data_IF_850591226698
#
_entry.id   IF_850591226698
#
_cell.length_a   1.000
_cell.length_b   1.000
_cell.length_c   1.000
_cell.angle_alpha   90.00
_cell.angle_beta   90.00
_cell.angle_gamma   90.00
#
_symmetry.space_group_name_H-M   'P 1'
#
loop_
_entity.id
_entity.type
_entity.pdbx_description
1 polymer ?
#
# COMPACT_ATOMS: atom_id res chain seq x y z
N UNK A 1 32.64 6.10 6.29
CA UNK A 1 31.01 6.72 6.65
C UNK A 1 31.20 6.95 4.72
N UNK A 2 30.11 5.89 4.57
CA UNK A 2 29.42 5.86 3.10
C UNK A 2 28.05 6.69 3.53
N UNK A 3 28.12 8.31 3.15
CA UNK A 3 26.57 9.15 2.98
C UNK A 3 26.05 7.87 1.56
N UNK A 4 24.85 7.33 2.27
CA UNK A 4 23.60 7.06 1.40
C UNK A 4 23.22 7.82 0.20
N UNK A 5 23.26 8.09 -1.10
CA UNK A 5 22.81 9.29 -1.44
C UNK A 5 21.39 9.12 -1.90
N UNK A 6 20.82 10.58 -1.51
CA UNK A 6 19.30 10.17 -1.24
C UNK A 6 18.64 9.80 -3.08
N UNK A 7 18.01 9.01 -2.94
CA UNK A 7 16.87 8.17 -3.01
C UNK A 7 16.18 9.07 -4.74
N UNK A 8 16.86 9.74 -5.88
CA UNK A 8 16.05 10.87 -6.96
C UNK A 8 14.96 9.83 -7.26
N UNK A 9 14.28 10.21 -7.61
CA UNK A 9 12.81 9.73 -8.15
C UNK A 9 11.92 11.12 -9.34
N UNK A 10 12.34 10.81 -10.43
CA UNK A 10 11.29 11.49 -11.62
C UNK A 10 10.05 11.16 -11.95
N UNK A 11 9.27 11.30 -10.75
CA UNK A 11 7.81 11.22 -10.91
C UNK A 11 6.96 12.00 -10.05
N UNK A 12 5.98 12.60 -11.20
CA UNK A 12 5.42 13.65 -10.49
C UNK A 12 3.81 13.10 -9.81
N UNK A 13 3.78 13.28 -8.72
CA UNK A 13 2.48 12.94 -7.60
C UNK A 13 1.33 13.58 -7.46
N UNK A 14 1.93 14.83 -8.36
CA UNK A 14 0.34 16.02 -8.34
C UNK A 14 -0.83 15.92 -8.47
N UNK A 15 -1.78 15.86 -7.89
CA UNK A 15 -3.46 15.73 -8.40
C UNK A 15 -3.52 14.39 -8.50
N UNK A 16 -3.13 13.43 -8.00
CA UNK A 16 -3.06 11.59 -7.97
C UNK A 16 -4.49 11.48 -6.62
N UNK A 17 -3.83 12.21 -5.68
CA UNK A 17 -4.63 12.03 -4.51
C UNK A 17 -5.05 13.42 -3.55
N UNK A 18 -6.30 13.54 -3.55
CA UNK A 18 -7.13 12.44 -3.30
C UNK A 18 -8.28 12.03 -4.23
N UNK A 19 -8.23 13.28 -5.37
CA UNK A 19 -9.09 12.83 -6.39
C UNK A 19 -9.57 11.96 -6.86
N UNK A 20 -8.45 10.99 -7.58
CA UNK A 20 -8.28 9.96 -8.81
C UNK A 20 -8.87 8.89 -8.12
N UNK A 21 -8.27 8.59 -6.60
CA UNK A 21 -8.52 7.40 -5.58
C UNK A 21 -10.42 7.73 -5.32
N UNK A 22 -10.70 8.63 -5.08
CA UNK A 22 -11.80 8.66 -4.81
C UNK A 22 -12.30 8.91 -5.74
N UNK A 23 -12.54 9.06 -7.05
CA UNK A 23 -13.61 8.38 -8.33
C UNK A 23 -13.28 7.24 -8.51
N UNK A 24 -12.39 6.72 -8.18
CA UNK A 24 -11.76 4.85 -8.38
C UNK A 24 -12.82 4.30 -7.47
N UNK A 25 -13.06 4.72 -6.13
CA UNK A 25 -13.41 4.31 -5.14
C UNK A 25 -14.98 4.37 -5.82
N UNK A 26 -15.55 5.36 -5.61
CA UNK A 26 -17.57 5.30 -6.33
C UNK A 26 -17.15 5.01 -6.99
N UNK A 27 -16.68 4.23 -8.15
CA UNK A 27 -16.81 3.56 -9.38
C UNK A 27 -16.90 1.82 -8.72
N UNK A 28 -15.75 1.96 -8.05
CA UNK A 28 -15.96 0.08 -7.27
C UNK A 28 -16.94 0.05 -6.62
N UNK A 29 -17.43 1.26 -5.69
CA UNK A 29 -18.70 0.72 -4.62
C UNK A 29 -19.92 0.54 -5.27
N UNK A 30 -20.02 1.40 -6.93
CA UNK A 30 -21.21 1.44 -7.26
C UNK A 30 -21.12 0.08 -7.99
N UNK A 31 -20.04 -0.62 -8.76
CA UNK A 31 -20.00 -1.93 -9.63
C UNK A 31 -20.19 -2.94 -8.32
N UNK A 32 -19.57 -2.95 -7.46
CA UNK A 32 -19.62 -3.76 -6.39
C UNK A 32 -19.64 -5.02 -6.75
N UNK A 33 -20.62 -5.88 -6.05
CA UNK A 33 -21.01 -7.42 -7.14
C UNK A 33 -21.76 -7.62 -8.01
N UNK A 34 -22.37 -6.97 -8.60
CA UNK A 34 -23.09 -6.53 -10.21
C UNK A 34 -22.17 -6.49 -11.38
N UNK A 35 -20.91 -6.81 -10.87
CA UNK A 35 -19.58 -6.22 -11.92
C UNK A 35 -20.11 -7.56 -13.45
N UNK A 36 -20.79 -8.74 -12.80
CA UNK A 36 -20.83 -9.57 -13.89
C UNK A 36 -22.41 -9.06 -15.16
N UNK A 37 -23.22 -7.70 -15.03
CA UNK A 37 -24.32 -7.34 -15.80
C UNK A 37 -23.36 -5.99 -16.03
N UNK A 38 -22.21 -6.11 -15.61
CA UNK A 38 -21.92 -4.70 -16.59
C UNK A 38 -21.54 -4.75 -18.24
N UNK A 39 -21.58 -3.19 -18.73
CA UNK A 39 -21.31 -3.52 -20.44
C UNK A 39 -19.80 -3.43 -21.12
N UNK A 40 -18.69 -4.12 -19.73
CA UNK A 40 -17.53 -3.91 -20.20
C UNK A 40 -17.26 -5.84 -19.84
N UNK A 41 -18.05 -6.03 -18.95
CA UNK A 41 -18.09 -7.68 -18.56
C UNK A 41 -17.44 -8.22 -19.65
N UNK A 42 -18.13 -8.35 -20.87
CA UNK A 42 -17.99 -9.59 -22.05
C UNK A 42 -16.52 -9.14 -22.79
N UNK A 43 -15.67 -7.87 -22.51
CA UNK A 43 -14.41 -7.06 -22.93
C UNK A 43 -13.70 -7.86 -22.13
N UNK A 44 -13.56 -7.73 -21.17
CA UNK A 44 -12.98 -8.07 -19.70
C UNK A 44 -12.48 -9.79 -19.52
N UNK A 45 -13.74 -10.43 -19.65
CA UNK A 45 -13.32 -11.99 -19.75
C UNK A 45 -12.44 -12.03 -20.90
N UNK A 46 -12.38 -11.09 -22.34
CA UNK A 46 -11.43 -11.55 -23.27
C UNK A 46 -10.00 -10.94 -22.78
N UNK A 47 -10.06 -10.18 -22.32
CA UNK A 47 -8.88 -9.65 -21.80
C UNK A 47 -8.38 -10.27 -20.82
N UNK A 48 -8.89 -11.03 -19.78
CA UNK A 48 -8.18 -12.06 -19.11
C UNK A 48 -7.68 -13.17 -20.27
N UNK A 49 -8.99 -13.50 -20.63
CA UNK A 49 -8.28 -14.78 -21.81
C UNK A 49 -6.68 -14.29 -22.48
N UNK A 50 -6.43 -12.96 -23.08
CA UNK A 50 -5.30 -12.45 -23.60
C UNK A 50 -4.47 -12.44 -22.81
N UNK A 51 -4.44 -12.40 -21.12
CA UNK A 51 -3.43 -11.81 -20.38
C UNK A 51 -3.37 -13.24 -20.34
N UNK A 52 -4.16 -14.46 -19.98
CA UNK A 52 -3.71 -15.33 -19.55
C UNK A 52 -3.98 -15.51 -18.01
N UNK A 53 -4.65 -15.20 -17.82
CA UNK A 53 -5.14 -14.85 -16.40
C UNK A 53 -6.52 -15.75 -16.20
N UNK A 54 -5.76 -16.48 -14.89
CA UNK A 54 -6.96 -17.78 -15.14
C UNK A 54 -8.08 -17.02 -13.55
N UNK A 55 -9.11 -17.31 -13.58
CA UNK A 55 -9.97 -17.22 -12.13
C UNK A 55 -10.65 -15.64 -12.04
N UNK A 56 -11.83 -15.43 -11.31
CA UNK A 56 -12.70 -14.42 -11.12
C UNK A 56 -11.99 -13.07 -10.92
N UNK A 57 -10.86 -13.02 -9.83
CA UNK A 57 -10.56 -12.17 -9.26
C UNK A 57 -10.22 -10.99 -10.31
N UNK A 58 -9.56 -10.91 -11.05
CA UNK A 58 -9.52 -10.04 -12.33
C UNK A 58 -10.70 -9.69 -13.08
N UNK A 59 -11.68 -10.64 -12.90
CA UNK A 59 -12.75 -10.01 -13.89
C UNK A 59 -13.41 -9.18 -12.95
N UNK A 60 -13.40 -9.12 -11.79
CA UNK A 60 -14.50 -8.03 -11.09
C UNK A 60 -13.33 -6.57 -11.41
N UNK A 61 -12.50 -6.58 -11.19
CA UNK A 61 -11.43 -5.79 -11.31
C UNK A 61 -11.02 -5.24 -12.91
N UNK A 62 -11.04 -5.63 -13.43
CA UNK A 62 -11.16 -5.20 -14.90
C UNK A 62 -12.43 -4.38 -15.02
N UNK A 63 -13.40 -5.00 -14.53
CA UNK A 63 -14.80 -3.92 -14.91
C UNK A 63 -14.84 -2.52 -14.31
N UNK A 64 -13.99 -2.77 -12.95
CA UNK A 64 -14.12 -1.22 -11.77
C UNK A 64 -13.24 -0.27 -13.33
N UNK A 65 -11.35 -1.34 -13.24
CA UNK A 65 -10.91 -0.37 -14.30
C UNK A 65 -11.25 0.47 -15.47
N UNK A 66 -12.50 -0.55 -16.47
CA UNK A 66 -12.67 -0.14 -17.53
C UNK A 66 -13.86 0.65 -17.64
N UNK A 67 -14.76 1.20 -16.57
CA UNK A 67 -15.39 2.22 -16.15
C UNK A 67 -14.90 2.88 -15.53
N UNK A 68 -13.68 3.18 -14.89
CA UNK A 68 -13.00 4.72 -14.45
C UNK A 68 -12.51 4.80 -15.30
N UNK A 69 -11.69 4.41 -16.68
CA UNK A 69 -11.44 4.83 -17.42
C UNK A 69 -13.00 5.48 -18.73
N UNK A 70 -13.67 4.97 -18.66
CA UNK A 70 -14.99 5.86 -19.43
C UNK A 70 -15.49 7.06 -18.89
N UNK A 71 -15.61 6.63 -17.22
CA UNK A 71 -15.65 8.09 -16.66
C UNK A 71 -14.98 9.30 -16.51
N UNK A 72 -13.74 9.11 -16.99
CA UNK A 72 -12.52 9.75 -17.09
C UNK A 72 -12.15 10.79 -18.49
N UNK A 73 -13.20 10.04 -19.89
CA UNK A 73 -12.47 10.39 -21.04
C UNK A 73 -13.39 11.44 -21.15
N UNK A 74 -14.05 12.19 -20.76
CA UNK A 74 -14.64 13.31 -21.07
C UNK A 74 -13.81 14.43 -20.25
N UNK A 75 -12.90 13.91 -19.70
CA UNK A 75 -11.85 15.45 -18.83
C UNK A 75 -11.10 16.05 -19.65
N UNK A 76 -11.11 17.06 -19.59
CA UNK A 76 -9.73 17.70 -20.44
C UNK A 76 -8.21 17.45 -20.28
N UNK A 77 -7.36 17.06 -21.40
CA UNK A 77 -6.42 16.90 -21.37
C UNK A 77 -5.03 17.51 -20.22
N UNK A 78 -5.60 18.88 -19.34
CA UNK A 78 -4.55 18.91 -18.09
C UNK A 78 -5.06 17.98 -16.98
N UNK A 79 -6.25 18.27 -16.87
CA UNK A 79 -6.72 17.49 -15.95
C UNK A 79 -7.08 15.84 -15.84
N UNK A 80 -6.59 15.02 -16.72
CA UNK A 80 -6.51 13.87 -17.14
C UNK A 80 -5.40 12.65 -16.25
N UNK A 81 -4.51 13.60 -16.75
CA UNK A 81 -2.90 12.97 -16.20
C UNK A 81 -2.79 12.33 -14.84
N UNK A 82 -3.24 12.87 -14.08
CA UNK A 82 -3.23 12.35 -12.49
C UNK A 82 -4.06 11.19 -12.52
N UNK A 83 -5.40 10.59 -13.29
CA UNK A 83 -6.33 10.05 -13.25
C UNK A 83 -5.42 8.51 -14.28
N UNK A 84 -4.76 9.20 -15.09
CA UNK A 84 -4.21 8.00 -16.06
C UNK A 84 -3.09 7.58 -15.08
N UNK A 85 -2.42 8.45 -14.43
CA UNK A 85 -1.35 7.99 -13.43
C UNK A 85 -1.69 7.05 -12.43
N UNK A 86 -2.80 7.27 -12.05
CA UNK A 86 -3.93 6.57 -10.49
C UNK A 86 -4.39 4.87 -11.72
N UNK A 87 -4.52 5.18 -12.78
CA UNK A 87 -5.08 3.60 -13.25
C UNK A 87 -3.74 3.37 -14.12
N UNK A 88 -2.66 3.57 -13.73
CA UNK A 88 -1.61 2.97 -14.45
C UNK A 88 -1.01 1.79 -12.69
N UNK A 89 -1.11 3.25 -12.02
CA UNK A 89 -0.79 2.03 -11.01
C UNK A 89 -1.74 1.24 -10.11
N UNK A 90 -3.23 1.39 -10.36
CA UNK A 90 -4.34 0.20 -10.32
C UNK A 90 -3.89 -1.18 -11.15
N UNK A 91 -3.37 -0.96 -12.24
CA UNK A 91 -3.32 -1.76 -13.48
C UNK A 91 -2.21 -2.43 -12.86
N UNK A 92 -0.40 -1.82 -12.67
CA UNK A 92 0.82 -2.54 -11.92
C UNK A 92 0.29 -3.75 -10.90
N UNK A 93 -0.89 -2.58 -9.82
CA UNK A 93 -0.93 -3.55 -8.28
C UNK A 93 -1.60 -4.65 -8.27
N UNK A 94 -2.54 -5.21 -9.85
CA UNK A 94 -3.55 -5.93 -9.56
C UNK A 94 -2.91 -7.37 -10.50
N UNK A 95 -1.97 -6.54 -11.67
CA UNK A 95 -1.33 -7.60 -12.50
C UNK A 95 0.12 -8.47 -11.94
N UNK A 96 0.48 -7.39 -10.87
CA UNK A 96 1.29 -8.01 -10.03
C UNK A 96 1.56 -9.61 -9.44
N UNK A 97 0.53 -10.06 -9.29
CA UNK A 97 0.17 -11.18 -8.42
C UNK A 97 -0.15 -12.26 -9.71
N UNK A 98 0.35 -12.33 -11.23
CA UNK A 98 -0.18 -12.82 -12.39
C UNK A 98 0.58 -12.77 -13.09
N UNK A 99 1.01 -13.96 -13.16
CA UNK A 99 1.75 -14.53 -14.65
C UNK A 99 1.24 -13.53 -15.85
N UNK A 100 1.08 -12.62 -16.52
CA UNK A 100 0.58 -12.15 -17.51
C UNK A 100 1.65 -12.67 -18.89
N UNK A 101 0.60 -12.12 -20.08
CA UNK A 101 1.49 -12.66 -21.04
C UNK A 101 1.76 -11.44 -21.74
N UNK A 102 1.39 -9.78 -21.45
CA UNK A 102 1.77 -8.35 -22.02
C UNK A 102 3.42 -8.58 -20.52
N UNK A 103 4.07 -8.07 -21.02
CA UNK A 103 5.36 -7.59 -19.99
C UNK A 103 5.31 -6.01 -20.04
N UNK A 104 4.84 -5.64 -18.70
CA UNK A 104 4.57 -4.07 -18.52
C UNK A 104 3.46 -3.69 -18.49
N UNK A 105 3.20 -2.68 -17.74
CA UNK A 105 1.74 -1.78 -17.98
C UNK A 105 1.30 -1.40 -18.89
N UNK A 106 2.03 -1.13 -19.51
CA UNK A 106 2.22 -0.08 -21.47
C UNK A 106 1.79 -1.19 -22.17
N UNK A 107 1.93 -2.34 -22.07
CA UNK A 107 1.68 -3.47 -22.89
C UNK A 107 0.73 -3.42 -22.76
N UNK A 108 0.17 -4.04 -21.64
CA UNK A 108 -0.83 -4.60 -20.78
C UNK A 108 -1.81 -3.34 -21.29
N UNK A 109 -2.16 -2.10 -21.18
CA UNK A 109 -2.58 -1.46 -21.22
C UNK A 109 -3.14 -1.42 -23.62
N UNK A 110 -1.94 -1.10 -23.52
CA UNK A 110 -2.68 -1.39 -25.70
C UNK A 110 -3.15 -2.90 -25.84
N UNK A 111 -2.97 -3.49 -25.21
CA UNK A 111 -3.92 -5.10 -25.59
C UNK A 111 -5.25 -4.66 -25.16
N UNK A 112 -5.28 -3.98 -23.72
CA UNK A 112 -6.71 -3.92 -23.20
C UNK A 112 -7.56 -2.70 -24.25
N UNK A 113 -6.74 -1.64 -24.74
CA UNK A 113 -7.68 -0.99 -26.01
C UNK A 113 -7.46 -1.38 -27.67
N UNK A 114 -6.87 -2.38 -27.70
CA UNK A 114 -7.31 -3.25 -28.96
C UNK A 114 -8.61 -4.42 -28.73
N UNK A 115 -8.21 -4.66 -27.49
CA UNK A 115 -10.33 -5.84 -27.67
C UNK A 115 -11.23 -4.46 -26.49
N UNK A 116 -11.06 -3.33 -26.64
CA UNK A 116 -11.93 -2.54 -26.01
C UNK A 116 -12.66 -1.67 -27.72
N UNK A 117 -11.77 -1.85 -28.42
CA UNK A 117 -12.11 -1.20 -29.90
C UNK A 117 -13.00 -2.50 -30.69
N UNK A 118 -12.72 -3.74 -30.49
CA UNK A 118 -13.43 -4.85 -30.90
C UNK A 118 -14.56 -4.70 -30.49
N UNK A 119 -14.85 -4.52 -29.42
CA UNK A 119 -15.81 -4.55 -28.41
C UNK A 119 -16.78 -3.49 -28.79
N UNK A 120 -16.65 -2.38 -29.20
CA UNK A 120 -17.10 -0.83 -29.90
C UNK A 120 -16.86 0.26 -28.34
N UNK A 121 -16.17 0.09 -27.61
CA UNK A 121 -16.01 0.88 -26.92
C UNK A 121 -14.73 1.96 -27.04
N UNK A 122 -15.60 3.14 -27.28
CA UNK A 122 -14.73 4.16 -27.97
C UNK A 122 -14.14 5.28 -26.92
N UNK A 123 -13.22 5.91 -27.48
CA UNK A 123 -12.33 6.69 -26.99
C UNK A 123 -11.85 6.38 -25.71
N UNK A 124 -11.26 4.92 -25.18
CA UNK A 124 -10.86 4.41 -24.36
C UNK A 124 -9.31 4.68 -23.85
N UNK A 125 -8.98 5.02 -25.19
CA UNK A 125 -7.46 5.14 -25.26
C UNK A 125 -6.43 6.55 -24.42
N UNK A 126 -7.90 6.95 -23.98
CA UNK A 126 -7.26 8.52 -23.37
C UNK A 126 -5.97 8.96 -22.63
N UNK A 127 -5.52 7.61 -22.17
CA UNK A 127 -4.56 7.60 -21.18
C UNK A 127 -3.07 7.43 -21.98
N UNK A 128 -3.04 6.62 -23.15
CA UNK A 128 -1.94 6.25 -23.64
C UNK A 128 -0.56 7.06 -23.77
N UNK A 129 -0.78 8.02 -23.35
CA UNK A 129 0.46 8.99 -23.16
C UNK A 129 1.14 8.90 -21.93
N UNK A 130 -0.01 8.36 -21.09
CA UNK A 130 0.49 9.24 -19.67
C UNK A 130 0.81 7.23 -19.02
N UNK A 131 0.63 6.01 -19.52
CA UNK A 131 0.76 5.20 -19.16
C UNK A 131 2.48 4.53 -19.62
N UNK A 132 3.14 4.76 -18.45
CA UNK A 132 4.51 4.03 -17.98
C UNK A 132 4.98 2.94 -17.47
N UNK A 133 5.74 1.66 -17.88
CA UNK A 133 5.64 1.09 -17.26
C UNK A 133 7.06 1.43 -15.76
N UNK A 134 5.98 1.28 -14.48
CA UNK A 134 6.33 2.20 -12.81
C UNK A 134 7.49 1.30 -12.69
N UNK A 135 8.47 1.90 -11.96
CA UNK A 135 9.38 1.45 -11.12
C UNK A 135 9.14 0.33 -9.94
N UNK A 136 9.52 -0.21 -9.46
CA UNK A 136 8.91 -1.02 -7.65
C UNK A 136 9.16 0.18 -7.10
N UNK A 137 10.01 1.27 -7.18
CA UNK A 137 9.95 2.14 -5.76
C UNK A 137 8.84 3.07 -6.00
N UNK A 138 8.42 3.46 -7.89
CA UNK A 138 7.04 4.62 -7.85
C UNK A 138 6.08 3.44 -7.64
N UNK A 139 5.75 2.70 -7.66
CA UNK A 139 4.61 1.68 -6.92
C UNK A 139 4.81 1.34 -5.63
N UNK A 140 5.83 1.31 -5.27
CA UNK A 140 5.87 1.08 -3.81
C UNK A 140 5.03 2.55 -3.08
N UNK A 141 5.58 3.19 -3.12
CA UNK A 141 5.13 5.09 -2.78
C UNK A 141 3.44 5.27 -3.30
N UNK A 142 3.30 4.53 -4.20
CA UNK A 142 2.00 4.96 -4.80
C UNK A 142 1.06 4.27 -4.24
N UNK A 143 1.48 2.93 -3.61
CA UNK A 143 1.01 1.51 -2.55
C UNK A 143 0.88 2.09 -1.40
N UNK A 144 1.78 3.02 -0.65
CA UNK A 144 1.39 3.42 0.46
C UNK A 144 0.74 4.93 0.44
N UNK A 145 0.97 5.73 -0.85
CA UNK A 145 -0.17 6.79 -0.37
C UNK A 145 -1.65 6.05 -0.43
N UNK A 146 -2.08 5.15 -1.40
CA UNK A 146 -3.23 4.81 -1.48
C UNK A 146 -4.00 3.90 -0.29
N UNK A 147 -2.47 3.14 0.75
CA UNK A 147 -3.41 2.55 2.00
C UNK A 147 -3.47 3.75 2.91
N UNK A 148 -2.47 4.79 2.59
CA UNK A 148 -3.00 6.11 3.68
C UNK A 148 -4.32 6.46 3.46
N UNK A 149 -4.62 7.08 2.64
CA UNK A 149 -5.58 7.82 1.72
C UNK A 149 -7.26 7.35 2.33
N UNK A 150 -7.47 5.33 1.76
CA UNK A 150 -8.10 4.69 2.21
C UNK A 150 -8.18 4.34 3.86
N UNK A 151 -7.18 4.65 4.55
CA UNK A 151 -7.31 4.48 6.17
C UNK A 151 -8.01 5.98 6.20
N UNK A 152 -7.62 7.00 6.02
CA UNK A 152 -7.93 8.45 6.09
C UNK A 152 -9.42 8.12 5.89
N UNK A 153 -9.80 7.96 5.04
CA UNK A 153 -11.30 7.91 4.32
C UNK A 153 -12.53 7.10 5.60
N UNK A 154 -11.32 6.39 5.62
CA UNK A 154 -12.26 5.27 6.97
C UNK A 154 -12.19 6.15 8.74
N UNK A 155 -11.11 6.74 8.78
CA UNK A 155 -11.43 7.67 9.85
C UNK A 155 -12.23 8.74 9.82
N UNK A 156 -12.51 9.71 8.70
CA UNK A 156 -13.02 10.47 8.61
C UNK A 156 -14.94 9.33 8.52
N UNK A 157 -15.01 8.95 8.53
CA UNK A 157 -16.32 8.23 8.06
C UNK A 157 -17.22 7.83 9.52
N UNK A 158 -15.87 7.02 10.15
CA UNK A 158 -16.13 6.46 11.66
C UNK A 158 -16.10 7.45 12.61
N UNK A 159 -15.62 8.94 12.85
CA UNK A 159 -15.69 9.82 13.75
C UNK A 159 -14.47 9.22 14.79
N UNK A 160 -13.37 7.77 14.44
CA UNK A 160 -12.48 7.48 14.98
C UNK A 160 -11.20 8.35 15.15
N UNK A 161 -10.64 7.95 16.40
CA UNK A 161 -9.36 8.82 16.55
C UNK A 161 -8.31 8.12 16.28
N UNK A 162 -6.59 8.35 15.89
CA UNK A 162 -5.96 7.55 15.78
C UNK A 162 -5.41 7.97 16.95
N UNK A 163 -5.12 7.28 18.05
CA UNK A 163 -4.09 6.98 19.19
C UNK A 163 -3.29 7.24 19.14
N UNK A 164 -2.24 7.74 20.06
CA UNK A 164 -0.77 7.28 20.21
C UNK A 164 -0.52 5.75 20.42
N UNK A 165 0.60 5.08 19.65
CA UNK A 165 1.32 4.17 19.53
C UNK A 165 -0.17 2.63 18.40
N UNK A 166 -1.02 3.60 18.29
CA UNK A 166 -2.07 2.68 17.89
C UNK A 166 -1.05 2.20 16.56
N UNK A 167 -1.71 1.39 15.66
CA UNK A 167 -1.07 1.13 14.20
C UNK A 167 -1.40 2.31 13.19
N UNK A 168 -2.65 2.51 13.02
CA UNK A 168 -2.93 3.87 12.66
C UNK A 168 -2.03 5.08 13.03
N UNK A 169 -1.11 5.54 13.80
CA UNK A 169 -0.50 6.25 14.29
C UNK A 169 0.83 6.26 13.74
N UNK A 170 1.43 4.64 13.96
CA UNK A 170 2.44 4.70 13.22
C UNK A 170 2.59 4.06 11.95
N UNK A 171 1.75 3.70 11.25
CA UNK A 171 1.70 3.74 10.08
C UNK A 171 1.65 4.87 9.30
N UNK A 172 1.31 6.52 9.87
CA UNK A 172 1.19 7.54 9.32
C UNK A 172 2.26 8.29 10.04
N UNK A 173 3.19 7.35 10.90
CA UNK A 173 4.70 8.21 11.21
C UNK A 173 5.65 7.71 10.48
N UNK A 174 6.01 6.35 9.84
CA UNK A 174 6.26 6.02 9.16
C UNK A 174 6.31 6.44 7.76
N UNK A 175 4.82 6.69 7.02
CA UNK A 175 5.05 7.79 5.94
C UNK A 175 5.49 8.93 5.90
N UNK A 176 5.21 9.48 6.90
CA UNK A 176 6.04 10.66 6.65
C UNK A 176 7.46 10.75 6.77
N UNK A 177 8.17 9.56 7.61
CA UNK A 177 9.44 9.47 7.57
C UNK A 177 10.11 9.22 6.56
N UNK A 178 9.49 8.22 5.67
CA UNK A 178 9.67 7.88 4.43
C UNK A 178 9.85 9.19 3.10
N UNK A 179 8.84 10.12 3.21
CA UNK A 179 8.81 11.14 2.61
C UNK A 179 9.76 12.27 2.76
N UNK A 180 10.41 11.58 4.00
CA UNK A 180 11.47 13.01 4.19
C UNK A 180 12.86 12.48 3.66
N UNK A 181 12.70 11.30 3.84
CA UNK A 181 14.12 10.19 3.16
C UNK A 181 14.34 10.72 1.30
N UNK A 182 13.27 10.65 0.93
CA UNK A 182 13.10 10.75 -0.95
C UNK A 182 12.83 12.02 -1.62
N UNK A 183 13.99 12.44 -2.41
CA UNK A 183 14.13 14.15 -3.24
C UNK A 183 13.45 14.31 -4.07
N UNK A 184 12.03 14.48 -3.82
CA UNK A 184 10.79 14.79 -4.62
C UNK A 184 9.94 15.35 -4.23
N UNK A 185 10.04 16.55 -5.11
CA UNK A 185 9.12 18.32 -5.32
C UNK A 185 7.35 18.27 -4.36
N UNK A 186 6.70 17.05 -5.72
CA UNK A 186 5.42 16.41 -5.25
C UNK A 186 5.06 15.37 -4.62
N UNK A 187 6.02 14.65 -3.77
CA UNK A 187 5.55 14.16 -3.02
C UNK A 187 6.15 15.04 -1.39
N UNK A 188 6.83 15.77 -1.44
CA UNK A 188 6.94 16.94 -0.56
C UNK A 188 5.76 17.43 -0.26
N UNK A 189 5.02 18.20 -1.37
CA UNK A 189 3.85 19.00 -1.41
C UNK A 189 2.35 17.50 -1.10
N UNK A 190 2.43 16.86 -1.43
CA UNK A 190 1.53 15.78 -0.99
C UNK A 190 1.63 15.34 0.22
N UNK A 191 3.10 15.53 1.32
CA UNK A 191 3.00 15.52 2.76
C UNK A 191 2.37 16.34 3.53
N UNK A 192 2.84 17.52 2.82
CA UNK A 192 1.71 18.45 3.58
C UNK A 192 0.07 18.57 3.67
N UNK A 193 -0.30 18.29 1.81
CA UNK A 193 -1.50 17.87 2.48
C UNK A 193 -2.04 16.80 3.23
N UNK A 194 -1.39 15.37 3.11
CA UNK A 194 -1.57 14.67 4.27
C UNK A 194 -1.23 14.95 5.56
N UNK A 195 -0.45 15.84 6.03
CA UNK A 195 -0.43 16.60 7.48
C UNK A 195 -1.42 17.23 7.91
N UNK A 196 -1.72 18.07 7.05
CA UNK A 196 -3.07 18.85 6.78
C UNK A 196 -4.43 18.37 6.77
N UNK A 197 -4.16 17.10 6.97
CA UNK A 197 -5.58 16.39 6.54
C UNK A 197 -5.60 15.50 7.80
N UNK A 198 -4.26 14.98 8.12
CA UNK A 198 -4.57 13.87 9.67
C UNK A 198 -4.36 14.59 10.59
N UNK A 199 -4.54 15.96 10.83
CA UNK A 199 -4.18 16.26 12.10
C UNK A 199 -5.25 16.69 12.91
N UNK A 200 -6.69 16.37 12.32
CA UNK A 200 -7.79 16.51 12.89
C UNK A 200 -8.45 14.78 13.92
N UNK A 201 -7.49 14.01 13.26
CA UNK A 201 -7.69 12.61 13.99
C UNK A 201 -6.68 12.19 14.70
N UNK A 202 -5.43 12.81 14.82
CA UNK A 202 -3.98 12.48 15.25
C UNK A 202 -4.01 13.45 16.95
N UNK A 203 -4.79 12.39 17.84
CA UNK A 203 -4.15 12.95 19.08
C UNK A 203 -2.71 12.99 19.42
N UNK A 204 -1.78 14.49 18.91
CA UNK A 204 -0.49 13.51 19.50
C UNK A 204 -0.80 14.07 21.39
N UNK A 205 -0.75 13.93 22.31
CA UNK A 205 -0.51 14.37 23.96
C UNK A 205 0.35 14.91 23.70
N UNK A 206 0.94 16.25 23.01
CA UNK A 206 1.85 17.22 23.35
C UNK A 206 2.56 17.17 24.62
N UNK A 207 1.89 16.16 25.96
CA UNK A 207 2.59 16.32 27.36
C UNK A 207 3.53 15.27 26.74
N UNK A 208 3.27 13.90 26.10
CA UNK A 208 4.62 12.75 26.01
C UNK A 208 5.78 13.98 25.31
N UNK A 209 5.85 14.62 24.29
CA UNK A 209 7.09 14.77 23.68
C UNK A 209 7.96 15.62 24.26
N UNK A 210 7.49 16.24 25.44
CA UNK A 210 8.04 16.78 26.07
C UNK A 210 8.67 16.23 27.27
N UNK A 211 7.50 15.14 27.77
CA UNK A 211 8.20 13.85 28.98
C UNK A 211 9.67 13.13 28.31
N UNK A 212 9.97 12.94 26.98
CA UNK A 212 10.51 12.04 26.81
C UNK A 212 11.60 12.52 26.18
N UNK A 213 11.81 14.25 26.34
CA UNK A 213 13.34 15.28 26.61
C UNK A 213 14.06 14.81 27.98
N UNK A 214 12.78 14.85 29.15
CA UNK A 214 13.31 15.10 30.39
C UNK A 214 13.81 13.51 30.73
N UNK A 215 13.10 11.89 30.67
CA UNK A 215 13.42 11.08 30.93
C UNK A 215 14.86 10.54 30.66
N UNK A 216 15.91 10.64 29.80
CA UNK A 216 17.07 11.26 29.76
C UNK A 216 18.45 11.27 31.20
N UNK A 217 17.50 11.73 32.65
CA UNK A 217 18.29 12.38 33.46
C UNK A 217 17.95 11.45 34.62
N UNK A 218 17.64 10.60 34.91
CA UNK A 218 17.53 9.76 35.93
C UNK A 218 18.12 8.30 36.22
N UNK A 219 19.52 8.43 36.66
CA UNK A 219 20.24 7.33 36.89
C UNK A 219 19.96 6.38 38.41
N UNK A 220 18.67 5.74 38.19
CA UNK A 220 18.50 4.54 39.41
C UNK A 220 18.54 3.20 39.14
N UNK A 221 19.30 2.78 39.01
CA UNK A 221 19.43 0.95 39.35
C UNK A 221 18.37 -0.02 39.84
N UNK A 222 17.50 -0.69 39.60
CA UNK A 222 16.84 -1.39 40.17
C UNK A 222 16.69 -3.17 39.93
N UNK A 223 17.63 -4.00 40.32
CA UNK A 223 17.77 -5.40 40.05
C UNK A 223 15.93 -5.56 40.50
N UNK A 224 15.73 -6.01 40.24
CA UNK A 224 14.71 -7.67 41.18
C UNK A 224 14.06 -8.45 39.49
N UNK A 225 14.20 -9.64 39.95
CA UNK A 225 13.85 -10.86 39.09
C UNK A 225 12.71 -11.85 39.66
N UNK A 226 12.04 -11.99 39.11
CA UNK A 226 11.27 -12.58 39.69
C UNK A 226 10.34 -13.54 38.69
N UNK A 227 10.35 -14.82 38.36
CA UNK A 227 9.72 -15.96 38.41
C UNK A 227 8.62 -16.18 37.94
N UNK A 228 8.65 -17.44 36.31
CA UNK A 228 7.60 -18.28 35.74
C UNK A 228 6.60 -19.10 37.01
N UNK A 229 5.48 -18.77 37.11
CA UNK A 229 4.38 -20.00 37.46
C UNK A 229 4.06 -20.43 35.81
N UNK A 230 4.44 -22.08 35.95
CA UNK A 230 3.57 -23.14 35.49
C UNK A 230 2.04 -23.47 35.61
N UNK A 231 1.37 -23.61 34.13
CA UNK A 231 0.08 -23.73 33.88
C UNK A 231 0.16 -25.18 33.49
N UNK A 232 -0.47 -26.07 34.65
CA UNK A 232 -0.71 -27.45 34.62
C UNK A 232 -1.85 -28.10 33.66
N UNK A 233 -1.90 -29.33 32.66
CA UNK A 233 -2.42 -29.35 31.52
C UNK A 233 -3.81 -30.02 31.77
N UNK A 234 -4.87 -30.23 31.20
CA UNK A 234 -5.69 -30.54 30.86
C UNK A 234 -6.29 -31.08 30.15
N UNK A 235 -6.37 -32.53 29.97
CA UNK A 235 -6.76 -33.64 29.51
C UNK A 235 -7.30 -33.97 27.93
N UNK A 236 -6.71 -35.08 27.23
CA UNK A 236 -7.25 -34.90 26.03
C UNK A 236 -8.30 -35.82 25.46
N UNK A 237 -9.25 -35.19 24.08
CA UNK A 237 -10.07 -36.00 23.67
C UNK A 237 -9.93 -36.27 22.62
N UNK A 238 -9.92 -37.37 21.92
CA UNK A 238 -9.44 -38.47 20.80
C UNK A 238 -9.72 -37.50 19.80
N UNK A 239 -10.80 -36.53 19.32
CA UNK A 239 -10.89 -35.59 18.68
C UNK A 239 -10.13 -34.37 18.09
N UNK A 240 -9.59 -34.21 18.84
CA UNK A 240 -8.54 -33.52 19.14
C UNK A 240 -6.94 -33.67 18.05
N UNK A 241 -6.65 -35.01 17.97
CA UNK A 241 -5.51 -35.32 17.28
C UNK A 241 -5.37 -34.94 16.22
N UNK A 242 -6.84 -35.54 15.64
CA UNK A 242 -7.70 -34.81 14.38
C UNK A 242 -7.56 -33.44 13.90
N UNK A 243 -8.14 -33.26 14.46
CA UNK A 243 -8.00 -31.40 14.71
C UNK A 243 -6.77 -30.92 14.25
N UNK A 244 -5.84 -31.13 15.60
CA UNK A 244 -4.58 -30.75 15.63
C UNK A 244 -3.80 -31.00 14.08
N UNK A 245 -3.53 -32.11 13.77
CA UNK A 245 -2.90 -32.23 12.76
C UNK A 245 -3.59 -31.33 11.02
N UNK A 246 -4.76 -30.98 11.43
CA UNK A 246 -5.60 -30.13 10.05
C UNK A 246 -4.74 -28.47 10.94
N UNK A 247 -4.84 -28.59 11.84
CA UNK A 247 -4.71 -26.95 12.13
C UNK A 247 -3.02 -27.04 12.35
N UNK A 248 -1.74 -27.65 12.17
CA UNK A 248 -0.66 -27.95 12.28
C UNK A 248 -0.31 -28.22 10.73
N UNK A 249 -0.93 -28.73 9.60
CA UNK A 249 -0.71 -28.00 8.80
C UNK A 249 -1.19 -26.35 8.02
N UNK A 250 -2.55 -26.41 8.11
CA UNK A 250 -2.77 -24.84 8.04
C UNK A 250 -1.71 -23.81 8.46
N UNK A 251 -1.07 -24.17 9.85
CA UNK A 251 -0.78 -23.02 10.67
C UNK A 251 1.22 -23.53 10.01
N UNK A 252 1.27 -24.42 9.61
CA UNK A 252 2.52 -24.51 8.68
C UNK A 252 2.54 -23.76 7.18
N UNK A 253 1.31 -24.18 6.48
CA UNK A 253 0.98 -23.48 5.04
C UNK A 253 1.05 -22.03 5.78
N UNK A 254 0.26 -21.10 6.49
CA UNK A 254 0.14 -19.80 6.90
C UNK A 254 1.86 -19.63 7.60
N UNK A 255 2.67 -19.75 8.08
CA UNK A 255 3.97 -19.96 8.72
C UNK A 255 4.72 -19.70 7.56
N UNK A 256 4.41 -20.13 6.11
CA UNK A 256 5.12 -20.35 5.02
C UNK A 256 4.67 -19.07 4.30
N UNK A 257 3.49 -18.80 4.30
CA UNK A 257 3.02 -17.80 3.20
C UNK A 257 3.58 -16.22 4.50
N UNK A 258 3.50 -16.34 5.37
CA UNK A 258 4.22 -15.18 6.62
C UNK A 258 5.51 -15.17 6.72
N UNK A 259 6.02 -16.70 6.48
CA UNK A 259 7.71 -16.32 6.59
C UNK A 259 8.32 -15.80 4.99
N UNK A 260 7.50 -16.57 3.81
CA UNK A 260 7.70 -15.61 2.75
C UNK A 260 7.41 -14.33 2.24
N UNK A 261 6.28 -13.64 3.35
CA UNK A 261 5.60 -12.14 3.19
C UNK A 261 6.90 -11.37 3.74
N UNK A 262 6.92 -12.48 5.32
CA UNK A 262 8.12 -11.76 6.54
C UNK A 262 9.28 -12.02 6.12
N UNK A 263 10.06 -12.44 5.24
CA UNK A 263 11.43 -12.95 5.09
C UNK A 263 11.28 -11.52 3.50
N UNK A 264 10.64 -11.38 2.45
CA UNK A 264 10.09 -10.47 1.98
C UNK A 264 10.20 -9.33 2.69
N UNK A 265 9.09 -8.54 3.79
CA UNK A 265 9.16 -6.90 4.62
C UNK A 265 10.87 -7.30 5.64
N UNK A 266 11.17 -8.11 5.93
CA UNK A 266 12.32 -8.50 6.80
C UNK A 266 13.27 -7.93 6.06
N UNK A 267 13.41 -8.29 5.18
CA UNK A 267 14.69 -7.90 4.00
C UNK A 267 14.52 -6.90 3.78
N UNK A 268 13.38 -5.63 4.20
CA UNK A 268 13.47 -4.37 4.03
C UNK A 268 13.90 -3.96 5.77
N UNK A 269 13.15 -4.40 6.56
CA UNK A 269 13.20 -3.41 7.72
C UNK A 269 14.81 -4.19 8.11
N UNK A 270 15.38 -5.45 7.94
CA UNK A 270 16.91 -5.59 8.33
C UNK A 270 17.92 -4.30 7.72
N UNK A 271 17.53 -4.35 6.45
CA UNK A 271 17.98 -3.05 6.14
C UNK A 271 18.14 -2.14 6.94
N UNK A 272 16.93 -1.82 6.78
CA UNK A 272 16.50 -0.33 7.86
C UNK A 272 16.91 -0.62 9.60
N UNK A 273 17.13 -1.32 10.76
CA UNK A 273 17.67 -1.63 11.57
C UNK A 273 19.06 -1.55 11.57
N UNK A 274 19.87 -1.99 10.97
CA UNK A 274 21.13 -2.42 10.20
C UNK A 274 21.82 -0.57 10.34
N UNK A 275 21.08 0.27 9.54
CA UNK A 275 21.47 1.50 9.39
C UNK A 275 21.60 2.43 10.71
N UNK A 276 20.58 2.04 11.31
CA UNK A 276 19.93 2.98 12.43
C UNK A 276 21.13 2.41 14.20
N UNK A 277 21.44 1.16 14.15
CA UNK A 277 22.38 0.40 14.45
C UNK A 277 23.70 1.38 14.43
N UNK A 278 24.02 1.05 13.12
CA UNK A 278 25.57 1.99 12.59
C UNK A 278 25.46 3.64 13.07
N UNK A 279 24.50 4.12 13.17
CA UNK A 279 24.32 5.50 13.53
C UNK A 279 24.02 5.97 15.08
N UNK A 280 24.20 4.90 15.59
CA UNK A 280 24.00 4.87 16.97
C UNK A 280 25.68 4.92 18.03
N UNK A 281 26.01 4.29 17.31
CA UNK A 281 27.68 4.18 17.70
C UNK A 281 28.43 5.10 17.32
N UNK A 282 27.95 5.85 16.42
CA UNK A 282 28.60 6.80 15.99
C UNK A 282 28.89 8.07 17.04
N UNK A 283 27.62 8.87 17.73
CA UNK A 283 27.65 9.36 18.66
C UNK A 283 28.21 9.31 20.00
N UNK A 284 28.68 8.10 20.50
CA UNK A 284 29.70 8.09 21.70
C UNK A 284 31.43 7.92 21.44
N UNK A 285 31.48 8.27 19.91
CA UNK A 285 33.09 8.53 19.92
C UNK A 285 33.77 9.54 19.76
N UNK A 286 32.71 10.82 19.98
CA UNK A 286 33.32 11.91 19.01
C UNK A 286 33.48 13.03 20.69
N UNK A 287 33.42 12.30 21.58
CA UNK A 287 34.57 13.07 23.20
C UNK A 287 35.76 12.36 23.43
N UNK A 288 36.62 12.38 22.77
CA UNK A 288 38.05 12.67 22.88
C UNK A 288 39.10 13.20 22.45
#
# INVERSE_FOLDING_TARGET
MSFSNPLIIDFDFNGIFPTSIENFNVIEDKIGRNYETDTFFTACIKINSEFNIWGDSFHSICVVLSNYLDSIKEKETRDIKPYCKYFNYVLKSELKNYKTSCNGEKLCYQKMMEIYKHYKKVDMDKCKDDIIDLTDDIFTILNYLNSLYNYLKKLKNNSSICNFGSSCFNNYKDFLHKCKSIQNNSLQELQKIVEKEYKPYIHMNHDVLDASKHMHSSPYASEHAHSFYSISARKYTPSRLYLQQRIRKLKELWNKKRKKKFTLISSFDCKYEEYIDKGLDISYNVLE
#
